data_IF_468682293669
#
_entry.id   IF_468682293669
#
_cell.length_a   1.000
_cell.length_b   1.000
_cell.length_c   1.000
_cell.angle_alpha   90.00
_cell.angle_beta   90.00
_cell.angle_gamma   90.00
#
_symmetry.space_group_name_H-M   'P 1'
#
loop_
_entity.id
_entity.type
_entity.pdbx_description
1 polymer ?
#
# COMPACT_ATOMS: atom_id res chain seq x y z
N UNK A 1 -6.23 -13.81 -18.18
CA UNK A 1 -6.71 -12.62 -19.11
C UNK A 1 -6.87 -11.02 -17.82
N UNK A 2 -6.35 -10.25 -17.76
CA UNK A 2 -6.65 -8.47 -17.17
C UNK A 2 -7.48 -7.91 -17.32
N UNK A 3 -8.61 -7.69 -16.50
CA UNK A 3 -9.62 -7.15 -16.62
C UNK A 3 -9.86 -5.42 -15.48
N UNK A 4 -10.06 -4.22 -16.45
CA UNK A 4 -9.54 -3.25 -16.41
C UNK A 4 -11.15 -2.85 -16.38
N UNK A 5 -11.42 -1.41 -15.68
CA UNK A 5 -12.56 -1.02 -15.28
C UNK A 5 -12.37 0.37 -16.39
N UNK A 6 -13.12 0.72 -17.51
CA UNK A 6 -13.01 1.72 -18.80
C UNK A 6 -13.33 3.25 -18.02
N UNK A 7 -12.32 3.15 -16.72
CA UNK A 7 -12.87 4.04 -16.06
C UNK A 7 -11.44 5.84 -17.37
N UNK A 8 -11.99 7.00 -17.23
CA UNK A 8 -11.44 8.03 -17.59
C UNK A 8 -9.42 7.68 -17.27
N UNK A 9 -9.37 7.52 -16.00
CA UNK A 9 -8.07 7.28 -15.45
C UNK A 9 -7.35 5.64 -15.66
N UNK A 10 -7.65 4.70 -15.80
CA UNK A 10 -7.58 3.35 -16.22
C UNK A 10 -7.30 2.81 -17.54
N UNK A 11 -8.48 3.62 -17.91
CA UNK A 11 -9.01 2.82 -19.82
C UNK A 11 -7.93 2.50 -20.29
N UNK A 12 -7.10 3.53 -20.17
CA UNK A 12 -5.35 3.85 -21.48
C UNK A 12 -4.34 2.55 -21.37
N UNK A 13 -4.76 1.83 -20.32
CA UNK A 13 -3.97 0.51 -19.72
C UNK A 13 -4.00 -0.33 -20.72
N UNK A 14 -4.80 -0.60 -21.23
CA UNK A 14 -5.80 -1.73 -21.85
C UNK A 14 -4.49 -1.73 -23.07
N UNK A 15 -5.22 -0.67 -24.36
CA UNK A 15 -4.13 -0.70 -25.25
C UNK A 15 -2.64 -0.80 -25.04
N UNK A 16 -2.53 -0.46 -23.64
CA UNK A 16 -0.77 -0.65 -23.97
C UNK A 16 -0.74 -2.27 -23.69
N UNK A 17 -0.74 -2.52 -22.85
CA UNK A 17 -0.97 -3.93 -21.97
C UNK A 17 -1.05 -4.84 -23.80
N UNK A 18 -2.23 -5.19 -24.35
CA UNK A 18 -2.11 -5.83 -25.49
C UNK A 18 -1.53 -5.73 -26.37
N UNK A 19 -0.33 -4.28 -26.56
CA UNK A 19 0.69 -4.11 -27.21
C UNK A 19 1.85 -4.58 -26.92
N UNK A 20 1.87 -5.27 -25.76
CA UNK A 20 3.20 -5.67 -25.11
C UNK A 20 3.61 -4.93 -24.02
N UNK A 21 3.21 -4.02 -23.54
CA UNK A 21 3.85 -2.38 -23.54
C UNK A 21 3.32 -2.47 -21.76
N UNK A 22 4.14 -2.27 -20.85
CA UNK A 22 3.84 -1.97 -19.68
C UNK A 22 3.07 -0.71 -19.46
N UNK A 23 2.24 -0.48 -18.53
CA UNK A 23 1.36 0.76 -18.16
C UNK A 23 2.10 1.59 -17.27
N UNK A 24 2.74 0.85 -16.41
CA UNK A 24 3.82 1.66 -15.11
C UNK A 24 5.48 1.51 -15.25
N UNK A 25 5.69 2.39 -15.28
CA UNK A 25 7.27 2.39 -15.17
C UNK A 25 7.35 1.00 -14.06
N UNK A 26 8.57 0.34 -14.21
CA UNK A 26 9.33 -0.73 -12.78
C UNK A 26 10.93 -0.58 -13.23
N UNK A 27 11.55 0.03 -12.04
CA UNK A 27 12.73 -0.27 -11.45
C UNK A 27 13.39 -1.99 -12.03
N UNK A 28 12.30 -2.68 -12.16
CA UNK A 28 12.85 -4.30 -12.54
C UNK A 28 12.48 -4.49 -14.04
N UNK A 29 13.19 -4.60 -15.00
CA UNK A 29 13.21 -4.80 -16.45
C UNK A 29 12.61 -5.89 -16.91
N UNK A 30 12.25 -6.98 -16.18
CA UNK A 30 12.17 -8.47 -16.25
C UNK A 30 10.29 -8.28 -16.35
N UNK A 31 9.65 -7.08 -15.48
CA UNK A 31 8.39 -6.65 -15.81
C UNK A 31 7.85 -6.74 -17.18
N UNK A 32 8.68 -5.67 -18.04
CA UNK A 32 8.34 -5.12 -19.52
C UNK A 32 8.89 -6.53 -20.44
N UNK A 33 9.69 -7.24 -19.89
CA UNK A 33 10.26 -8.73 -20.89
C UNK A 33 9.24 -9.47 -20.25
N UNK A 34 8.66 -9.56 -19.36
CA UNK A 34 7.44 -10.64 -19.07
C UNK A 34 6.35 -10.32 -19.59
N UNK A 35 5.55 -9.29 -20.00
CA UNK A 35 4.41 -8.55 -20.67
C UNK A 35 4.78 -8.76 -22.26
N UNK A 36 5.70 -7.87 -22.37
CA UNK A 36 6.20 -7.93 -24.14
C UNK A 36 5.80 -9.72 -24.30
N UNK A 37 6.78 -10.85 -23.55
CA UNK A 37 6.60 -11.82 -23.93
C UNK A 37 5.00 -12.55 -23.78
N UNK A 38 4.57 -12.52 -22.48
CA UNK A 38 3.05 -12.62 -22.29
C UNK A 38 2.23 -12.32 -23.53
N UNK A 39 2.42 -11.35 -24.07
CA UNK A 39 1.45 -10.81 -25.71
C UNK A 39 1.87 -11.64 -26.95
N UNK A 40 2.91 -11.11 -27.20
CA UNK A 40 3.45 -11.77 -28.38
C UNK A 40 4.02 -13.01 -28.62
N UNK A 41 4.53 -13.46 -27.53
CA UNK A 41 5.32 -14.88 -27.90
C UNK A 41 4.19 -15.91 -27.90
N UNK A 42 4.01 -15.72 -26.32
CA UNK A 42 3.06 -16.96 -25.58
C UNK A 42 1.68 -16.84 -25.52
N UNK A 43 1.33 -15.52 -26.05
CA UNK A 43 -0.48 -15.21 -26.59
C UNK A 43 -0.83 -15.94 -25.15
N UNK A 44 -0.41 -15.66 -23.52
CA UNK A 44 -1.32 -16.37 -22.62
C UNK A 44 -1.77 -14.61 -21.77
N UNK A 45 -1.76 -13.74 -21.84
CA UNK A 45 -1.58 -12.07 -21.52
C UNK A 45 -2.72 -11.53 -22.79
N UNK A 46 -3.94 -11.13 -22.51
CA UNK A 46 -4.61 -10.33 -22.77
C UNK A 46 -5.04 -9.02 -22.10
N UNK A 47 -5.47 -7.95 -22.72
CA UNK A 47 -6.14 -7.14 -21.51
C UNK A 47 -8.41 -6.73 -22.36
N UNK A 48 -8.30 -6.61 -21.09
CA UNK A 48 -10.36 -6.04 -21.72
C UNK A 48 -11.00 -5.13 -20.63
N UNK A 49 -11.91 -4.65 -20.95
CA UNK A 49 -13.20 -4.25 -19.94
C UNK A 49 -14.49 -4.85 -20.36
N UNK A 50 -14.79 -6.11 -21.05
CA UNK A 50 -16.00 -6.20 -20.84
C UNK A 50 -16.14 -7.54 -19.70
N UNK A 51 -17.02 -7.65 -19.24
CA UNK A 51 -17.47 -8.86 -17.84
C UNK A 51 -17.43 -9.79 -18.42
N UNK A 52 -17.90 -10.55 -19.64
CA UNK A 52 -17.73 -11.54 -20.63
C UNK A 52 -16.63 -12.07 -20.44
N UNK A 53 -15.36 -12.10 -20.06
CA UNK A 53 -14.19 -12.78 -19.65
C UNK A 53 -13.87 -12.84 -18.34
N UNK A 54 -15.06 -12.87 -17.33
CA UNK A 54 -15.03 -13.39 -15.97
C UNK A 54 -15.54 -14.97 -16.25
N UNK A 55 -16.96 -15.24 -17.31
CA UNK A 55 -17.06 -16.06 -17.64
C UNK A 55 -16.13 -17.42 -17.89
N UNK A 56 -15.12 -17.30 -18.90
CA UNK A 56 -14.18 -18.04 -19.04
C UNK A 56 -13.25 -18.37 -18.21
N UNK A 57 -13.32 -17.89 -16.66
CA UNK A 57 -12.23 -17.86 -15.37
C UNK A 57 -12.32 -19.10 -14.80
N UNK A 58 -11.61 -19.55 -14.34
CA UNK A 58 -11.82 -20.88 -13.53
C UNK A 58 -11.34 -20.07 -12.27
N UNK A 59 -10.13 -19.45 -12.26
CA UNK A 59 -9.62 -18.44 -10.78
C UNK A 59 -9.78 -16.95 -11.21
N UNK A 60 -10.09 -16.09 -10.34
CA UNK A 60 -10.33 -14.63 -10.33
C UNK A 60 -9.51 -13.98 -9.30
N UNK A 61 -8.45 -13.54 -9.64
CA UNK A 61 -7.85 -13.01 -8.76
C UNK A 61 -8.06 -11.56 -8.30
N UNK A 62 -8.50 -11.04 -7.50
CA UNK A 62 -9.39 -9.49 -7.56
C UNK A 62 -7.99 -8.65 -6.84
N UNK A 63 -7.29 -7.61 -7.43
CA UNK A 63 -6.43 -6.66 -7.24
C UNK A 63 -7.10 -5.45 -7.29
N UNK A 64 -8.24 -5.03 -6.28
CA UNK A 64 -8.93 -3.90 -6.86
C UNK A 64 -8.54 -2.58 -5.48
N UNK A 65 -8.20 -1.42 -5.48
CA UNK A 65 -7.85 -0.84 -3.98
C UNK A 65 -9.11 -0.94 -3.21
N UNK A 66 -8.00 -1.18 -1.81
CA UNK A 66 -9.84 -0.92 -1.01
C UNK A 66 -8.17 0.09 0.05
N UNK A 67 -8.90 1.43 0.46
CA UNK A 67 -8.07 2.30 0.91
C UNK A 67 -8.46 2.34 2.24
N UNK A 68 -7.43 3.15 3.14
CA UNK A 68 -8.09 3.49 4.28
C UNK A 68 -7.77 5.10 4.08
N UNK A 69 -8.83 5.74 3.88
CA UNK A 69 -8.71 7.48 4.17
C UNK A 69 -9.08 7.81 5.60
N UNK A 70 -7.86 9.10 5.70
CA UNK A 70 -7.79 9.76 7.09
C UNK A 70 -8.36 10.94 6.61
N UNK A 71 -9.27 11.37 7.62
CA UNK A 71 -9.65 12.95 7.77
C UNK A 71 -8.68 14.11 8.23
N UNK A 72 -7.47 13.69 9.32
CA UNK A 72 -7.01 14.24 9.77
C UNK A 72 -5.11 13.63 9.54
N UNK A 73 -4.19 14.75 9.29
CA UNK A 73 -2.99 14.08 9.17
C UNK A 73 -2.80 14.26 11.09
N UNK A 74 -1.96 12.61 11.13
CA UNK A 74 -1.45 12.51 12.65
C UNK A 74 -2.83 12.12 13.73
N UNK A 75 -3.70 11.39 12.74
CA UNK A 75 -5.09 10.83 13.61
C UNK A 75 -5.84 10.14 12.86
N UNK A 76 -5.32 8.87 12.90
CA UNK A 76 -5.59 7.43 11.99
C UNK A 76 -7.20 7.39 12.41
N UNK A 77 -7.14 7.88 13.89
CA UNK A 77 -8.55 7.73 14.10
C UNK A 77 -10.15 7.54 13.46
N UNK A 78 -10.04 8.48 13.41
CA UNK A 78 -11.19 9.53 12.44
C UNK A 78 -11.19 9.00 10.58
N UNK A 79 -10.20 7.84 10.15
CA UNK A 79 -10.66 7.17 8.89
C UNK A 79 -11.10 6.20 9.01
N UNK A 80 -11.97 6.09 7.63
CA UNK A 80 -12.80 5.01 7.48
C UNK A 80 -12.12 4.00 6.19
N UNK A 81 -12.23 2.95 5.95
CA UNK A 81 -11.82 1.99 4.58
C UNK A 81 -12.88 2.18 3.81
N UNK A 82 -12.33 2.92 2.13
CA UNK A 82 -13.03 2.68 1.03
C UNK A 82 -13.35 1.66 0.25
N UNK A 83 -14.54 0.64 0.92
CA UNK A 83 -14.95 -0.44 0.53
C UNK A 83 -15.51 -0.29 -0.80
N UNK A 84 -16.01 1.13 -1.27
CA UNK A 84 -17.22 0.85 -2.40
C UNK A 84 -16.97 0.53 -3.67
N UNK A 85 -15.40 0.66 -4.13
CA UNK A 85 -14.72 -0.35 -5.51
C UNK A 85 -14.98 -1.93 -5.00
N UNK A 86 -14.46 -2.10 -4.04
CA UNK A 86 -14.56 -3.95 -3.62
C UNK A 86 -15.67 -4.54 -3.63
N UNK A 87 -16.93 -3.63 -3.17
CA UNK A 87 -18.08 -4.26 -2.82
C UNK A 87 -18.55 -4.39 -4.18
N UNK A 88 -18.79 -3.33 -5.43
CA UNK A 88 -18.93 -3.06 -6.50
C UNK A 88 -18.39 -4.30 -7.27
N UNK A 89 -17.41 -4.48 -7.33
CA UNK A 89 -15.93 -5.54 -7.95
C UNK A 89 -16.73 -7.04 -7.54
N UNK A 90 -17.05 -6.94 -6.53
CA UNK A 90 -17.28 -8.55 -5.65
C UNK A 90 -18.85 -8.70 -6.67
N UNK A 91 -19.76 -7.92 -6.75
CA UNK A 91 -21.54 -8.02 -6.88
C UNK A 91 -20.90 -8.11 -8.57
N UNK A 92 -20.19 -7.22 -9.31
CA UNK A 92 -19.76 -7.63 -10.41
C UNK A 92 -19.00 -8.87 -11.15
N UNK A 93 -18.69 -9.72 -10.11
CA UNK A 93 -17.46 -10.75 -10.02
C UNK A 93 -18.78 -12.02 -10.33
N UNK A 94 -19.53 -11.94 -9.16
CA UNK A 94 -20.40 -12.87 -9.19
C UNK A 94 -21.66 -12.69 -9.69
N UNK A 95 -21.68 -11.94 -10.96
CA UNK A 95 -22.93 -12.11 -11.40
C UNK A 95 -22.58 -12.62 -12.83
N UNK A 96 -21.01 -12.57 -13.14
CA UNK A 96 -20.61 -13.53 -14.25
C UNK A 96 -19.69 -15.09 -14.11
N UNK A 97 -19.06 -15.02 -13.05
CA UNK A 97 -18.93 -16.06 -13.38
C UNK A 97 -19.29 -17.47 -12.74
N UNK A 98 -18.70 -18.60 -13.38
CA UNK A 98 -19.26 -19.89 -13.46
C UNK A 98 -19.47 -20.15 -12.08
N UNK A 99 -20.00 -20.70 -11.52
CA UNK A 99 -20.27 -21.61 -9.56
C UNK A 99 -19.18 -21.93 -9.38
N UNK A 100 -18.59 -22.90 -9.56
CA UNK A 100 -17.26 -23.33 -9.62
C UNK A 100 -15.69 -23.00 -9.70
N UNK A 101 -15.80 -21.38 -10.04
CA UNK A 101 -14.60 -20.36 -9.97
C UNK A 101 -14.42 -20.09 -8.74
N UNK A 102 -13.18 -19.95 -8.39
CA UNK A 102 -12.44 -19.68 -7.19
C UNK A 102 -12.37 -18.27 -7.23
N UNK A 103 -12.80 -17.43 -6.45
CA UNK A 103 -12.23 -16.17 -6.63
C UNK A 103 -11.15 -15.89 -4.77
N UNK A 104 -9.62 -15.54 -5.63
CA UNK A 104 -8.67 -15.51 -4.86
C UNK A 104 -8.67 -13.56 -4.89
N UNK A 105 -8.89 -13.41 -3.33
CA UNK A 105 -8.71 -11.73 -3.27
C UNK A 105 -7.04 -11.58 -2.44
N UNK A 106 -6.41 -10.91 -3.60
CA UNK A 106 -4.92 -10.44 -2.69
C UNK A 106 -5.23 -8.83 -2.73
N UNK A 107 -6.14 -8.24 -2.55
CA UNK A 107 -5.92 -6.76 -2.16
C UNK A 107 -6.28 -7.09 -0.86
N UNK A 108 -5.32 -5.81 -0.10
CA UNK A 108 -5.16 -5.96 1.37
C UNK A 108 -6.74 -5.22 1.81
N UNK A 109 -7.08 -5.96 2.74
CA UNK A 109 -8.77 -5.56 3.17
C UNK A 109 -8.67 -5.65 4.89
N UNK A 110 -9.38 -4.94 5.14
CA UNK A 110 -10.38 -4.90 6.48
C UNK A 110 -10.25 -6.62 7.06
N UNK A 111 -9.76 -7.11 7.79
CA UNK A 111 -9.80 -8.27 8.71
C UNK A 111 -11.61 -8.72 8.77
N UNK A 112 -11.92 -9.83 8.59
CA UNK A 112 -13.37 -10.17 8.17
C UNK A 112 -14.04 -9.94 6.92
N UNK A 113 -13.50 -9.27 5.90
CA UNK A 113 -13.99 -8.99 4.56
C UNK A 113 -14.18 -9.92 3.81
N UNK A 114 -13.39 -10.85 3.13
CA UNK A 114 -13.67 -12.59 2.87
C UNK A 114 -15.04 -13.29 3.44
N UNK A 115 -15.29 -13.49 4.89
CA UNK A 115 -16.00 -13.81 5.09
C UNK A 115 -17.68 -12.84 5.52
N UNK A 116 -17.94 -11.68 5.93
CA UNK A 116 -18.93 -10.78 6.32
C UNK A 116 -19.15 -9.75 4.99
N UNK A 117 -18.50 -9.39 3.97
CA UNK A 117 -18.61 -8.95 3.12
C UNK A 117 -18.81 -9.55 1.41
N UNK A 118 -17.51 -9.92 1.44
CA UNK A 118 -17.34 -10.46 -0.08
C UNK A 118 -18.49 -12.03 -0.23
N UNK A 119 -18.45 -12.69 1.23
CA UNK A 119 -19.45 -13.95 1.24
C UNK A 119 -20.75 -13.70 0.77
N UNK A 120 -21.46 -12.51 1.71
CA UNK A 120 -22.71 -12.61 1.62
C UNK A 120 -23.41 -11.63 0.53
N UNK A 121 -22.25 -10.91 -0.23
CA UNK A 121 -22.36 -10.67 -1.70
C UNK A 121 -22.65 -11.02 -2.73
N UNK A 122 -21.83 -12.21 -2.81
CA UNK A 122 -21.75 -12.67 -3.74
C UNK A 122 -22.83 -13.94 -3.65
N UNK A 123 -22.77 -14.54 -2.51
CA UNK A 123 -23.87 -15.48 -2.08
C UNK A 123 -25.29 -15.03 -2.41
N UNK A 124 -25.72 -13.76 -1.99
CA UNK A 124 -26.73 -13.03 -2.59
C UNK A 124 -27.17 -13.08 -3.97
N UNK A 125 -26.16 -12.94 -4.85
CA UNK A 125 -26.34 -12.88 -6.08
C UNK A 125 -26.34 -14.08 -6.85
N UNK A 126 -25.60 -15.18 -6.05
CA UNK A 126 -26.13 -16.62 -6.85
C UNK A 126 -27.08 -16.72 -6.60
N UNK A 127 -27.67 -16.38 -5.60
CA UNK A 127 -29.26 -17.03 -5.72
C UNK A 127 -30.07 -16.46 -6.32
N UNK A 128 -29.93 -14.94 -6.90
CA UNK A 128 -30.92 -14.38 -7.69
C UNK A 128 -30.65 -14.84 -8.87
N UNK A 129 -29.22 -15.23 -9.38
CA UNK A 129 -29.09 -16.37 -10.35
C UNK A 129 -29.62 -17.48 -10.84
N UNK A 130 -30.02 -17.51 -9.44
CA UNK A 130 -31.12 -19.73 -9.42
C UNK A 130 -29.61 -20.46 -9.04
N UNK A 131 -28.30 -20.06 -8.73
CA UNK A 131 -27.79 -20.65 -8.51
C UNK A 131 -27.39 -21.36 -6.78
N UNK A 132 -27.47 -22.36 -6.48
CA UNK A 132 -27.50 -22.86 -5.00
C UNK A 132 -26.59 -22.94 -4.48
N UNK A 133 -24.97 -23.45 -5.23
CA UNK A 133 -23.86 -23.80 -4.50
C UNK A 133 -23.51 -22.03 -3.68
N UNK A 134 -22.65 -22.50 -2.59
CA UNK A 134 -21.74 -21.62 -2.12
C UNK A 134 -20.76 -20.92 -3.02
N UNK A 135 -20.36 -19.46 -3.14
CA UNK A 135 -18.88 -19.37 -3.55
C UNK A 135 -18.03 -19.68 -3.31
N UNK A 136 -16.97 -19.95 -4.33
CA UNK A 136 -15.82 -20.65 -3.33
C UNK A 136 -14.59 -19.48 -3.46
N UNK A 137 -14.32 -19.19 -2.12
CA UNK A 137 -13.54 -17.34 -1.82
C UNK A 137 -12.54 -18.34 -1.20
N UNK A 138 -10.96 -17.07 -1.40
CA UNK A 138 -10.30 -17.08 -1.12
C UNK A 138 -9.59 -16.25 -0.83
N UNK A 139 -8.80 -16.05 0.51
CA UNK A 139 -7.48 -15.10 0.70
C UNK A 139 -6.20 -15.09 0.41
N UNK A 140 -5.72 -14.27 0.08
CA UNK A 140 -3.81 -14.19 -0.02
C UNK A 140 -3.45 -12.95 0.05
N UNK A 141 -2.54 -12.83 0.45
CA UNK A 141 -2.02 -11.19 0.76
C UNK A 141 0.08 -11.41 -0.09
N UNK A 142 -0.16 -10.32 -0.44
CA UNK A 142 1.57 -10.38 -1.23
C UNK A 142 2.49 -9.59 -0.53
N UNK A 143 3.58 -9.83 -0.48
CA UNK A 143 5.13 -9.53 -0.09
C UNK A 143 5.94 -8.86 -0.96
N UNK A 144 5.35 -8.13 -1.95
CA UNK A 144 6.09 -7.47 -3.35
C UNK A 144 6.50 -6.48 -2.30
N UNK A 145 7.94 -6.85 -3.19
CA UNK A 145 8.90 -5.18 -2.57
C UNK A 145 9.12 -4.33 -4.13
N UNK A 146 8.62 -3.18 -4.57
CA UNK A 146 9.31 -2.00 -5.52
C UNK A 146 10.89 -1.93 -5.64
N UNK A 147 11.15 -2.09 -6.59
CA UNK A 147 12.62 -1.81 -6.78
C UNK A 147 13.06 -3.17 -7.65
N UNK A 148 14.21 -2.78 -8.01
CA UNK A 148 15.08 -4.16 -9.36
C UNK A 148 14.67 -5.56 -9.11
N UNK A 149 13.93 -5.95 -8.00
CA UNK A 149 13.59 -7.77 -7.52
C UNK A 149 11.98 -7.84 -7.42
N UNK A 150 11.40 -6.71 -8.38
CA UNK A 150 10.22 -6.81 -8.16
C UNK A 150 9.56 -8.29 -8.78
N UNK A 151 9.68 -8.95 -9.92
CA UNK A 151 9.49 -10.27 -10.38
C UNK A 151 10.06 -10.98 -9.00
N UNK A 152 11.20 -11.16 -8.82
CA UNK A 152 11.66 -12.10 -7.44
C UNK A 152 10.41 -11.79 -6.45
N UNK A 153 10.65 -10.51 -6.17
CA UNK A 153 9.67 -10.81 -4.44
C UNK A 153 8.13 -10.88 -4.75
N UNK A 154 7.93 -11.45 -6.41
CA UNK A 154 6.56 -12.36 -6.05
C UNK A 154 6.56 -13.29 -6.58
N UNK A 155 7.92 -14.63 -7.08
CA UNK A 155 7.64 -15.17 -7.24
C UNK A 155 8.43 -16.07 -6.39
N UNK A 156 9.65 -15.64 -5.65
CA UNK A 156 10.46 -16.42 -4.91
C UNK A 156 10.16 -16.12 -3.52
N UNK A 157 9.47 -15.64 -2.98
CA UNK A 157 8.74 -15.49 -1.45
C UNK A 157 7.96 -16.17 -1.42
N UNK A 158 7.98 -15.83 0.52
CA UNK A 158 6.63 -16.60 1.06
C UNK A 158 5.46 -16.09 1.13
N UNK A 159 4.67 -16.73 0.89
CA UNK A 159 3.13 -16.67 0.93
C UNK A 159 1.80 -17.68 1.48
N UNK A 160 0.92 -16.26 2.20
CA UNK A 160 0.02 -16.88 2.92
C UNK A 160 -1.01 -16.91 2.22
N UNK A 161 -1.98 -17.66 2.60
CA UNK A 161 -3.49 -17.95 1.68
C UNK A 161 -4.36 -18.83 3.18
N UNK A 162 -5.39 -18.55 2.64
CA UNK A 162 -6.36 -19.25 3.27
C UNK A 162 -8.10 -19.93 2.60
N UNK A 163 -8.96 -20.61 2.95
CA UNK A 163 -10.23 -20.71 1.76
C UNK A 163 -11.05 -20.55 2.53
N UNK A 164 -12.31 -19.79 2.40
CA UNK A 164 -13.26 -20.19 3.27
C UNK A 164 -14.38 -21.36 3.82
N UNK A 165 -13.78 -22.50 2.87
CA UNK A 165 -14.20 -23.62 3.48
C UNK A 165 -12.52 -24.56 2.62
N UNK A 166 -13.26 -25.95 2.79
CA UNK A 166 -11.88 -26.96 2.12
C UNK A 166 -11.93 -27.04 1.17
N UNK A 167 -12.59 -27.25 0.18
CA UNK A 167 -12.57 -27.11 -1.40
C UNK A 167 -11.68 -25.52 -1.67
N UNK A 168 -12.44 -24.20 -1.38
CA UNK A 168 -11.40 -23.49 -1.65
C UNK A 168 -10.27 -22.95 -1.63
N UNK A 169 -9.59 -23.96 -0.30
CA UNK A 169 -8.51 -23.72 0.53
C UNK A 169 -7.76 -24.79 -0.65
N UNK A 170 -7.89 -25.69 -0.93
CA UNK A 170 -7.45 -27.10 -2.02
C UNK A 170 -7.08 -26.21 -2.88
N UNK A 171 -8.07 -25.49 -3.52
CA UNK A 171 -7.85 -24.76 -4.81
C UNK A 171 -6.99 -23.79 -5.22
N UNK A 172 -7.00 -23.10 -3.79
CA UNK A 172 -5.91 -21.70 -3.40
C UNK A 172 -4.49 -22.40 -3.80
N UNK A 173 -4.19 -23.15 -2.99
CA UNK A 173 -2.90 -23.52 -2.55
C UNK A 173 -2.45 -24.68 -4.22
N UNK A 174 -3.27 -24.95 -5.07
CA UNK A 174 -2.98 -25.99 -6.01
C UNK A 174 -2.50 -24.41 -6.82
N UNK A 175 -3.36 -23.37 -6.75
CA UNK A 175 -3.26 -22.23 -8.06
C UNK A 175 -2.02 -21.46 -7.73
N UNK A 176 -1.36 -21.09 -6.35
CA UNK A 176 -0.82 -20.37 -5.66
C UNK A 176 0.43 -21.16 -5.96
N UNK A 177 0.33 -22.75 -5.84
CA UNK A 177 1.37 -23.80 -6.29
C UNK A 177 1.68 -23.62 -7.87
N UNK A 178 1.22 -23.41 -8.63
CA UNK A 178 1.67 -23.51 -10.06
C UNK A 178 1.89 -22.14 -10.50
N UNK A 179 2.22 -21.13 -9.85
CA UNK A 179 2.30 -20.22 -9.87
C UNK A 179 3.63 -18.82 -9.43
N UNK A 180 3.83 -20.02 -8.16
CA UNK A 180 5.15 -19.08 -7.16
C UNK A 180 5.80 -20.44 -7.17
N UNK A 181 6.96 -20.03 -6.46
CA UNK A 181 7.94 -21.33 -6.17
C UNK A 181 8.04 -21.70 -5.07
N UNK A 182 7.32 -22.44 -4.67
CA UNK A 182 6.76 -23.16 -3.45
C UNK A 182 7.78 -24.22 -2.98
N UNK A 183 8.53 -24.83 -4.12
CA UNK A 183 9.95 -25.72 -3.03
C UNK A 183 10.54 -25.09 -2.42
N UNK A 184 11.27 -23.89 -2.67
CA UNK A 184 12.31 -22.80 -1.84
C UNK A 184 11.53 -22.13 -1.17
N UNK A 185 9.63 -21.68 -0.99
CA UNK A 185 9.32 -21.01 -0.95
C UNK A 185 7.77 -21.70 -0.29
N UNK A 186 7.63 -22.39 0.40
CA UNK A 186 6.06 -23.16 1.04
C UNK A 186 5.42 -22.28 1.28
N UNK A 187 4.19 -22.41 1.16
CA UNK A 187 2.95 -21.73 1.34
C UNK A 187 2.65 -21.94 3.16
N UNK A 188 2.11 -20.89 3.31
CA UNK A 188 1.68 -20.87 4.79
C UNK A 188 0.27 -20.79 4.50
N UNK A 189 -0.37 -21.94 5.01
CA UNK A 189 -2.06 -21.85 4.63
C UNK A 189 -2.66 -21.81 6.34
N UNK A 190 -3.60 -20.84 6.15
CA UNK A 190 -4.09 -21.01 7.46
C UNK A 190 -5.56 -21.46 7.31
N UNK A 191 -6.36 -21.92 8.38
CA UNK A 191 -7.73 -22.33 8.50
C UNK A 191 -8.55 -21.07 7.99
N UNK A 192 -8.42 -19.86 7.82
CA UNK A 192 -9.65 -19.18 7.47
C UNK A 192 -9.11 -17.82 7.34
N UNK A 193 -9.82 -16.76 6.37
CA UNK A 193 -9.56 -15.83 5.72
C UNK A 193 -9.54 -14.60 6.65
N UNK A 194 -10.33 -14.55 7.74
CA UNK A 194 -9.96 -13.69 8.62
C UNK A 194 -8.67 -13.80 9.36
N UNK A 195 -7.91 -15.14 9.33
CA UNK A 195 -6.00 -14.97 10.11
C UNK A 195 -5.32 -14.60 8.69
N UNK A 196 -5.71 -15.19 7.26
CA UNK A 196 -4.45 -14.15 6.33
C UNK A 196 -5.17 -12.76 5.86
N UNK A 197 -6.04 -12.57 6.56
CA UNK A 197 -6.36 -10.70 6.39
C UNK A 197 -5.47 -10.40 7.67
N UNK A 198 -5.84 -10.75 8.58
CA UNK A 198 -5.21 -10.09 10.03
C UNK A 198 -3.70 -10.53 10.16
N UNK A 199 -3.28 -11.62 9.37
CA UNK A 199 -2.02 -11.42 9.46
C UNK A 199 -1.36 -10.57 8.79
N UNK A 200 -1.58 -10.21 7.38
CA UNK A 200 -1.63 -8.41 7.07
C UNK A 200 -1.08 -7.54 7.42
N UNK A 201 -2.57 -7.29 7.94
CA UNK A 201 -2.42 -5.52 9.34
C UNK A 201 -1.59 -5.83 10.10
N UNK A 202 -1.45 -7.00 10.64
CA UNK A 202 -0.45 -7.40 11.48
C UNK A 202 0.79 -7.13 11.65
N UNK A 203 1.43 -7.36 10.40
CA UNK A 203 2.65 -7.59 9.87
C UNK A 203 2.72 -5.93 9.52
N UNK A 204 2.26 -5.29 8.87
CA UNK A 204 2.52 -3.66 8.58
C UNK A 204 2.33 -3.13 9.91
N UNK A 205 1.41 -3.50 11.08
CA UNK A 205 1.52 -2.27 12.27
C UNK A 205 2.05 -3.14 13.08
N UNK A 206 3.26 -4.15 12.96
CA UNK A 206 4.25 -4.16 13.78
C UNK A 206 6.03 -3.59 13.60
N UNK A 207 5.69 -3.56 11.97
CA UNK A 207 6.44 -2.66 11.41
C UNK A 207 6.97 -1.01 11.44
N UNK A 208 5.72 -0.32 11.59
CA UNK A 208 5.35 0.51 11.96
C UNK A 208 5.55 1.21 13.72
N UNK A 209 4.91 0.43 14.31
CA UNK A 209 5.23 0.75 15.85
C UNK A 209 6.99 0.39 16.26
N UNK A 210 7.65 -0.60 15.29
CA UNK A 210 9.10 -0.18 15.43
C UNK A 210 9.82 1.15 14.76
N UNK A 211 9.15 1.65 14.22
CA UNK A 211 9.75 3.08 13.43
C UNK A 211 9.33 4.07 14.39
N UNK A 212 8.22 4.11 14.67
CA UNK A 212 7.11 5.05 15.64
C UNK A 212 8.11 5.12 16.68
N UNK A 213 8.34 3.32 17.70
CA UNK A 213 9.31 3.52 18.88
C UNK A 213 10.40 4.13 18.71
N UNK A 214 11.11 3.88 17.60
CA UNK A 214 12.59 4.76 17.48
C UNK A 214 12.60 5.32 16.97
N UNK A 215 11.91 6.77 16.33
CA UNK A 215 11.59 7.71 16.77
C UNK A 215 11.59 8.37 17.62
N UNK A 216 10.80 7.48 18.46
CA UNK A 216 10.87 8.88 19.80
C UNK A 216 12.34 8.31 20.51
N UNK A 217 12.79 7.57 20.61
CA UNK A 217 13.95 7.24 21.03
C UNK A 217 15.37 8.27 20.30
N UNK A 218 14.79 8.53 18.53
CA UNK A 218 15.72 9.06 18.13
C UNK A 218 15.61 10.94 18.80
N UNK A 219 14.43 11.48 19.04
CA UNK A 219 14.15 13.06 19.56
C UNK A 219 14.95 12.51 20.35
N UNK A 220 14.97 11.86 21.58
CA UNK A 220 15.84 11.62 22.59
C UNK A 220 17.21 11.52 22.85
N UNK A 221 17.50 10.72 21.58
CA UNK A 221 18.93 11.04 21.57
C UNK A 221 20.06 11.94 21.07
N UNK A 222 18.80 12.27 20.08
CA UNK A 222 19.23 14.02 19.69
C UNK A 222 19.32 15.36 20.77
N UNK A 223 18.43 15.08 21.85
CA UNK A 223 18.20 16.08 22.92
C UNK A 223 19.38 15.66 24.24
N UNK A 224 20.14 14.55 24.03
CA UNK A 224 20.95 13.81 25.01
C UNK A 224 22.08 14.21 24.66
N UNK A 225 22.73 14.03 23.23
CA UNK A 225 23.87 14.28 22.39
C UNK A 225 24.49 12.45 22.47
N UNK A 226 23.40 11.99 22.39
CA UNK A 226 23.59 10.36 22.15
C UNK A 226 23.68 9.42 20.66
N UNK A 227 24.16 8.64 20.25
CA UNK A 227 24.36 8.40 18.70
C UNK A 227 23.69 6.88 18.87
N UNK A 228 22.56 7.44 18.45
CA UNK A 228 21.36 5.99 18.19
C UNK A 228 21.66 5.40 17.37
N UNK A 229 22.33 5.47 16.33
CA UNK A 229 23.01 4.85 15.13
C UNK A 229 23.80 3.68 16.37
N UNK A 230 24.65 3.90 16.96
CA UNK A 230 25.80 3.33 17.49
C UNK A 230 25.16 2.20 18.78
N UNK A 231 23.86 3.04 19.59
CA UNK A 231 23.10 1.97 20.58
C UNK A 231 22.14 0.76 19.96
N UNK A 232 21.70 1.03 18.83
CA UNK A 232 20.89 0.16 17.71
C UNK A 232 21.78 -0.94 17.29
N UNK A 233 23.34 -0.86 16.66
CA UNK A 233 24.06 -1.79 16.21
C UNK A 233 24.72 -2.45 17.83
N UNK A 234 24.95 -1.64 18.35
CA UNK A 234 25.22 -2.56 19.82
C UNK A 234 24.45 -3.40 20.33
N UNK A 235 23.12 -3.44 20.13
CA UNK A 235 21.74 -4.07 20.34
C UNK A 235 21.27 -5.50 19.24
N UNK A 236 21.68 -4.84 18.26
CA UNK A 236 21.62 -5.76 16.82
C UNK A 236 22.36 -6.67 16.96
N UNK A 237 23.23 -7.37 18.16
CA UNK A 237 24.53 -8.14 17.98
C UNK A 237 23.14 -10.03 18.75
N UNK A 238 22.35 -8.98 19.51
CA UNK A 238 21.27 -10.06 20.27
C UNK A 238 19.83 -10.53 19.48
N UNK A 239 20.33 -11.83 18.45
CA UNK A 239 19.19 -12.75 17.76
C UNK A 239 17.45 -11.88 18.12
N UNK A 240 17.29 -11.98 19.37
CA UNK A 240 15.86 -11.10 19.77
C UNK A 240 15.88 -10.32 19.36
N UNK A 241 16.59 -9.23 19.12
CA UNK A 241 16.34 -7.52 18.57
C UNK A 241 17.06 -7.37 17.61
N UNK A 242 17.71 -8.35 16.59
CA UNK A 242 18.68 -7.85 15.67
C UNK A 242 17.53 -7.23 14.29
N UNK A 243 16.13 -6.73 14.25
CA UNK A 243 15.36 -6.53 13.84
C UNK A 243 14.95 -5.25 14.20
N UNK A 244 15.76 -4.37 15.02
CA UNK A 244 15.66 -3.22 15.48
C UNK A 244 16.22 -2.43 14.10
N UNK A 245 15.32 -0.98 13.27
CA UNK A 245 15.35 -0.33 12.26
C UNK A 245 15.40 0.87 12.83
N UNK A 246 16.41 2.05 11.75
CA UNK A 246 16.67 3.12 11.91
C UNK A 246 15.09 3.70 11.76
N UNK A 247 14.60 4.85 12.19
CA UNK A 247 13.53 5.35 12.36
C UNK A 247 13.53 5.81 10.78
N UNK A 248 14.29 6.70 10.45
CA UNK A 248 14.67 7.52 9.36
C UNK A 248 13.69 9.07 9.45
N UNK A 249 13.56 9.73 8.56
CA UNK A 249 12.40 10.95 8.53
C UNK A 249 11.52 11.21 8.52
N UNK A 250 10.94 9.67 7.43
CA UNK A 250 9.67 9.69 7.36
C UNK A 250 9.33 8.27 6.71
N UNK A 251 7.93 7.72 6.71
CA UNK A 251 7.65 6.64 6.18
C UNK A 251 6.70 7.41 4.60
N UNK A 252 6.38 6.07 3.96
CA UNK A 252 5.81 5.98 2.85
C UNK A 252 5.41 5.01 2.35
N UNK A 253 4.76 4.78 1.15
CA UNK A 253 4.10 3.78 0.72
C UNK A 253 2.63 3.92 1.26
N UNK A 254 2.12 2.50 0.51
CA UNK A 254 0.43 2.34 0.73
C UNK A 254 0.60 1.89 1.95
N UNK A 255 1.43 1.23 2.21
CA UNK A 255 0.94 -0.07 3.61
C UNK A 255 0.91 0.74 5.09
N UNK A 256 2.37 1.11 5.29
CA UNK A 256 2.23 1.67 6.83
C UNK A 256 1.62 2.66 7.51
N UNK A 257 1.46 4.09 6.36
CA UNK A 257 0.80 4.86 6.44
C UNK A 257 -0.50 4.85 7.39
N UNK A 258 -1.25 3.43 6.92
CA UNK A 258 -2.90 3.20 6.92
C UNK A 258 -3.20 1.55 7.25
N UNK A 259 -2.58 1.30 7.02
CA UNK A 259 -3.44 -0.37 6.96
C UNK A 259 -3.39 -0.56 8.32
N UNK A 260 -2.70 -0.20 9.45
CA UNK A 260 -3.23 -0.61 10.53
C UNK A 260 -4.68 0.15 11.12
N UNK A 261 -5.02 0.73 10.42
CA UNK A 261 -6.32 1.63 10.25
C UNK A 261 -7.47 0.98 9.84
N UNK A 262 -7.40 -0.48 9.19
CA UNK A 262 -8.04 -1.07 8.75
C UNK A 262 -8.63 -2.03 9.32
N UNK A 263 -7.05 -2.20 10.78
CA UNK A 263 -8.03 -3.36 11.60
C UNK A 263 -8.75 -2.68 12.85
N UNK A 264 -8.75 -1.19 12.95
CA UNK A 264 -9.17 -0.63 13.76
C UNK A 264 -10.95 -0.08 13.31
N UNK A 265 -10.96 -0.26 11.94
CA UNK A 265 -11.85 0.04 11.22
C UNK A 265 -13.10 -1.06 11.49
N UNK A 266 -12.06 -2.54 11.09
CA UNK A 266 -13.07 -3.32 11.42
C UNK A 266 -13.57 -3.80 12.52
N UNK A 267 -12.40 -4.09 13.51
CA UNK A 267 -13.51 -4.45 15.05
C UNK A 267 -14.53 -3.08 15.11
N UNK A 268 -14.83 -2.02 14.94
CA UNK A 268 -16.18 -1.53 15.03
C UNK A 268 -17.18 -1.76 13.97
N UNK A 269 -16.61 -1.98 12.34
CA UNK A 269 -17.91 -1.56 11.42
C UNK A 269 -18.12 -3.04 10.91
N UNK A 270 -17.09 -3.87 11.14
CA UNK A 270 -17.52 -5.31 10.74
C UNK A 270 -18.02 -6.19 11.86
N UNK A 271 -17.07 -6.01 13.49
CA UNK A 271 -17.51 -6.78 14.52
C UNK A 271 -18.18 -6.21 15.25
N UNK A 272 -18.94 -4.87 15.33
CA UNK A 272 -19.56 -4.46 15.73
C UNK A 272 -19.36 -3.90 17.08
N UNK A 273 -17.58 -3.57 17.46
CA UNK A 273 -17.41 -3.73 19.01
C UNK A 273 -17.16 -2.47 19.44
N UNK A 274 -17.46 -1.37 20.69
CA UNK A 274 -18.02 -0.26 20.57
C UNK A 274 -16.73 0.68 21.47
N UNK A 275 -15.80 -0.73 22.05
CA UNK A 275 -15.00 -0.69 22.94
C UNK A 275 -13.72 -0.33 22.59
N UNK A 276 -12.33 0.45 23.23
CA UNK A 276 -11.17 0.80 22.69
C UNK A 276 -10.26 -0.14 23.12
N UNK A 277 -9.39 -0.99 22.16
CA UNK A 277 -8.53 -2.14 22.62
C UNK A 277 -7.13 -1.60 22.12
N UNK A 278 -7.08 -0.92 21.19
CA UNK A 278 -6.38 -0.42 19.93
C UNK A 278 -5.53 0.82 20.59
N UNK A 279 -4.10 0.68 21.39
CA UNK A 279 -3.62 1.32 22.22
C UNK A 279 -2.55 1.73 20.89
N UNK A 280 -1.79 1.01 20.81
CA UNK A 280 -0.41 1.03 20.26
C UNK A 280 -0.44 1.73 18.83
N UNK A 281 -1.00 0.46 17.82
CA UNK A 281 -1.44 0.99 16.33
C UNK A 281 -1.73 2.44 16.08
N UNK A 282 -2.84 2.77 16.31
CA UNK A 282 -3.32 4.61 16.34
C UNK A 282 -1.63 5.52 16.74
N UNK A 283 -1.25 4.95 18.04
CA UNK A 283 -0.23 5.92 18.19
C UNK A 283 0.97 5.93 17.57
N UNK A 284 1.28 4.74 16.89
CA UNK A 284 2.57 4.41 15.87
C UNK A 284 2.00 4.89 15.17
N UNK A 285 0.74 5.11 14.11
CA UNK A 285 0.48 5.42 12.92
C UNK A 285 1.03 7.12 12.93
N UNK A 286 -0.39 7.62 14.07
CA UNK A 286 0.47 9.09 13.80
C UNK A 286 1.49 9.18 14.19
N UNK A 287 2.64 9.05 15.38
CA UNK A 287 3.92 9.20 15.12
C UNK A 287 4.58 9.35 14.25
N UNK A 288 4.25 8.05 12.92
CA UNK A 288 5.01 8.02 12.22
C UNK A 288 4.32 9.16 10.74
N UNK A 289 3.15 9.58 10.55
CA UNK A 289 2.51 10.73 10.29
C UNK A 289 3.41 12.12 10.25
N UNK A 290 3.82 12.01 11.14
CA UNK A 290 3.98 13.64 11.91
C UNK A 290 5.64 13.50 11.83
N UNK A 291 6.35 12.43 12.09
CA UNK A 291 7.74 12.58 11.99
C UNK A 291 8.82 13.30 11.52
N UNK A 292 8.27 13.57 10.11
CA UNK A 292 8.72 14.46 8.69
C UNK A 292 8.73 15.75 9.11
N UNK A 293 8.09 16.51 10.26
CA UNK A 293 8.26 17.53 10.50
C UNK A 293 8.62 18.48 11.44
N UNK A 294 9.55 16.96 11.81
CA UNK A 294 10.81 17.22 12.99
C UNK A 294 11.82 17.98 11.79
N UNK A 295 11.73 16.97 10.41
CA UNK A 295 13.43 17.15 10.47
C UNK A 295 13.13 18.66 9.09
N UNK A 296 12.10 19.35 8.75
CA UNK A 296 11.76 20.56 8.20
C UNK A 296 12.48 21.49 9.75
N UNK A 297 11.91 20.98 11.12
CA UNK A 297 12.40 22.19 12.02
C UNK A 297 14.14 22.25 12.44
N UNK A 298 14.72 21.03 11.89
CA UNK A 298 15.97 20.37 11.96
C UNK A 298 16.79 21.62 11.46
N UNK A 299 16.21 21.64 9.55
CA UNK A 299 16.34 22.76 8.65
C UNK A 299 16.51 24.36 9.02
N UNK A 300 14.89 24.61 9.69
CA UNK A 300 15.08 26.01 10.30
C UNK A 300 15.51 26.33 11.74
N UNK A 301 15.95 25.11 12.38
CA UNK A 301 17.08 25.41 13.43
C UNK A 301 18.15 25.60 13.21
N UNK A 302 18.95 24.89 12.19
CA UNK A 302 20.51 24.79 11.57
C UNK A 302 20.30 26.35 11.11
N UNK A 303 19.64 26.50 10.10
CA UNK A 303 19.74 27.91 9.32
C UNK A 303 20.12 29.26 10.21
N UNK A 304 18.73 29.21 11.76
CA UNK A 304 19.01 30.07 12.40
C UNK A 304 20.66 30.00 13.55
N UNK A 305 20.92 29.14 13.37
CA UNK A 305 22.39 29.14 14.01
C UNK A 305 23.45 29.27 13.17
N UNK A 306 22.95 29.61 11.94
CA UNK A 306 24.38 30.09 10.71
C UNK A 306 23.58 31.84 10.96
N UNK A 307 22.92 32.41 11.72
CA UNK A 307 22.46 33.94 11.56
C UNK A 307 21.36 33.68 10.30
N UNK A 308 21.24 33.09 9.53
CA UNK A 308 20.34 32.75 8.81
C UNK A 308 18.68 32.54 8.53
N UNK A 309 17.83 33.24 8.18
CA UNK A 309 16.16 32.73 8.96
C UNK A 309 15.57 31.91 7.60
N UNK A 310 14.98 31.14 8.02
CA UNK A 310 14.41 30.53 6.90
C UNK A 310 13.21 30.74 6.31
N UNK A 311 12.98 31.88 6.13
CA UNK A 311 12.29 33.01 4.91
C UNK A 311 12.85 33.08 4.26
N UNK A 312 12.45 33.04 2.35
CA UNK A 312 13.32 32.99 1.53
C UNK A 312 14.64 32.20 1.07
N UNK A 313 14.97 31.12 2.60
CA UNK A 313 15.95 30.19 2.18
C UNK A 313 15.74 29.38 0.81
N UNK A 314 16.70 29.23 0.07
CA UNK A 314 16.59 28.05 -1.13
C UNK A 314 17.12 27.02 -0.16
N UNK A 315 16.39 25.86 -0.28
CA UNK A 315 16.71 24.32 0.58
C UNK A 315 16.46 23.56 -0.97
N UNK A 316 17.42 22.77 -0.80
CA UNK A 316 17.42 21.57 -1.64
C UNK A 316 17.10 20.54 -1.33
N UNK A 317 16.03 20.02 -1.24
CA UNK A 317 15.74 18.78 -0.96
C UNK A 317 16.18 17.45 -1.53
N UNK A 318 16.78 16.70 -1.52
CA UNK A 318 17.94 15.22 -2.00
C UNK A 318 16.73 13.88 -1.94
N UNK A 319 16.09 13.60 -2.68
CA UNK A 319 15.19 12.48 -2.22
C UNK A 319 13.75 13.06 -2.17
N UNK A 320 12.98 12.85 -3.63
CA UNK A 320 11.45 12.66 -3.50
C UNK A 320 10.52 11.25 -3.07
N UNK A 321 11.33 10.16 -3.23
CA UNK A 321 10.55 8.79 -3.11
C UNK A 321 10.82 8.35 -1.97
N UNK A 322 10.07 7.27 -1.16
CA UNK A 322 9.60 7.00 0.44
C UNK A 322 10.75 6.36 0.35
N UNK A 323 11.13 5.50 -0.56
CA UNK A 323 12.49 4.33 -0.19
C UNK A 323 13.29 5.02 -1.25
N UNK A 324 14.61 3.97 -0.75
CA UNK A 324 15.95 3.92 -1.89
C UNK A 324 15.46 3.52 -3.03
N UNK A 325 16.36 3.79 -4.34
CA UNK A 325 16.28 3.06 -5.46
C UNK A 325 14.68 2.62 -6.20
N UNK A 326 13.79 3.50 -5.80
CA UNK A 326 12.58 3.41 -6.33
C UNK A 326 11.85 4.65 -7.13
N UNK A 327 11.09 4.82 -7.84
CA UNK A 327 10.73 6.66 -8.36
C UNK A 327 9.18 6.89 -7.37
N UNK A 328 8.93 6.14 -6.70
CA UNK A 328 7.30 5.93 -5.81
C UNK A 328 7.54 7.34 -4.94
N UNK A 329 6.08 8.00 -5.24
CA UNK A 329 6.39 9.56 -4.14
C UNK A 329 5.08 9.13 -2.97
N UNK A 330 4.21 8.49 -3.12
CA UNK A 330 2.86 7.95 -2.47
C UNK A 330 3.18 7.55 -1.04
N UNK A 331 2.70 8.95 -0.24
CA UNK A 331 2.63 9.01 1.03
C UNK A 331 4.41 8.96 1.78
N UNK A 332 5.26 9.91 0.51
CA UNK A 332 6.35 10.32 1.06
C UNK A 332 6.40 10.84 2.17
N UNK A 333 7.38 10.93 2.86
CA UNK A 333 7.70 11.79 4.29
C UNK A 333 8.85 12.98 3.76
N UNK A 334 9.36 12.81 2.61
CA UNK A 334 9.58 14.04 1.64
C UNK A 334 8.66 15.11 1.08
N UNK A 335 7.85 14.57 1.26
CA UNK A 335 6.33 15.64 0.38
C UNK A 335 5.68 16.37 1.89
N UNK A 336 6.01 15.72 3.12
CA UNK A 336 5.78 16.51 4.09
C UNK A 336 6.86 17.48 4.25
N UNK A 337 8.45 17.12 4.45
CA UNK A 337 8.90 17.88 4.74
C UNK A 337 9.18 19.48 3.70
N UNK A 338 8.89 18.90 2.52
CA UNK A 338 8.61 20.53 1.58
C UNK A 338 7.55 21.13 1.59
N UNK A 339 6.45 20.08 2.40
CA UNK A 339 4.93 21.48 2.26
C UNK A 339 5.64 22.21 3.52
N UNK A 340 6.03 21.73 4.80
CA UNK A 340 6.50 22.12 5.72
C UNK A 340 7.37 23.28 5.80
N UNK A 341 8.25 23.04 4.89
CA UNK A 341 9.23 24.00 4.55
C UNK A 341 9.14 25.16 3.76
N UNK A 342 8.22 24.74 2.68
CA UNK A 342 7.28 26.02 2.02
C UNK A 342 6.53 27.18 3.07
N UNK A 343 5.65 26.26 3.74
CA UNK A 343 4.87 26.95 5.13
C UNK A 343 5.15 27.86 6.14
N UNK A 344 7.33 27.33 5.67
CA UNK A 344 8.26 28.07 6.97
C UNK A 344 8.15 29.38 5.91
N UNK A 345 8.11 29.38 4.44
CA UNK A 345 8.53 30.32 3.82
C UNK A 345 9.89 30.58 3.17
N UNK A 346 10.41 28.59 3.02
CA UNK A 346 11.42 28.98 2.30
C UNK A 346 11.12 28.89 1.11
N UNK A 347 12.13 28.56 -0.29
CA UNK A 347 11.76 28.22 -1.07
C UNK A 347 12.35 26.84 -1.43
N UNK A 348 11.52 25.85 -1.46
CA UNK A 348 12.37 24.48 -1.32
C UNK A 348 12.61 23.84 -3.39
N UNK A 349 13.97 23.26 -3.59
CA UNK A 349 13.99 22.81 -4.55
C UNK A 349 13.60 20.97 -4.27
N UNK A 350 13.61 20.29 -5.46
CA UNK A 350 13.33 18.83 -5.30
C UNK A 350 14.49 18.39 -6.23
N UNK A 351 15.41 17.19 -5.86
CA UNK A 351 16.24 16.08 -6.80
C UNK A 351 15.64 14.46 -6.64
N UNK A 352 15.55 14.13 -7.12
CA UNK A 352 15.46 13.03 -7.23
C UNK A 352 15.48 11.77 -9.23
N UNK A 353 16.92 10.98 -8.58
CA UNK A 353 16.88 10.63 -9.90
C UNK A 353 16.21 9.42 -10.56
N UNK A 354 15.03 8.80 -9.61
CA UNK A 354 13.63 7.78 -9.84
C UNK A 354 12.66 8.66 -10.54
N UNK A 355 12.42 9.72 -10.34
CA UNK A 355 10.96 10.78 -9.93
C UNK A 355 11.11 11.76 -11.38
N UNK A 356 10.23 11.31 -12.35
CA UNK A 356 10.06 11.97 -13.73
C UNK A 356 9.24 13.30 -13.36
N UNK A 357 8.36 12.96 -12.26
CA UNK A 357 6.63 13.51 -12.26
C UNK A 357 6.43 13.53 -10.96
N UNK A 358 6.44 14.49 -9.96
CA UNK A 358 5.73 14.47 -8.91
C UNK A 358 4.78 15.27 -8.93
N UNK A 359 2.96 14.04 -8.81
CA UNK A 359 2.11 14.87 -9.02
C UNK A 359 1.05 15.20 -7.61
N UNK A 360 1.92 14.63 -6.57
CA UNK A 360 0.64 15.64 -5.53
C UNK A 360 1.58 16.91 -4.96
N UNK A 361 2.95 17.70 -5.89
CA UNK A 361 2.86 18.92 -6.03
C UNK A 361 2.01 19.70 -7.60
N UNK A 362 2.19 18.64 -8.94
CA UNK A 362 1.76 19.50 -10.38
C UNK A 362 0.62 19.37 -10.13
N UNK A 363 -0.18 18.56 -9.44
CA UNK A 363 -1.47 18.62 -8.99
C UNK A 363 -2.24 18.05 -8.27
N UNK A 364 -1.99 19.10 -7.16
CA UNK A 364 -1.90 19.28 -5.63
C UNK A 364 -3.80 19.14 -5.74
N UNK A 365 -4.83 19.99 -6.39
CA UNK A 365 -5.95 19.53 -6.25
C UNK A 365 -6.99 18.50 -6.85
N UNK A 366 -6.04 17.96 -7.63
CA UNK A 366 -7.05 16.89 -8.42
C UNK A 366 -6.18 15.24 -8.20
N UNK A 367 -4.46 15.06 -7.41
CA UNK A 367 -4.66 14.16 -7.68
C UNK A 367 -4.01 13.85 -6.01
N UNK A 368 -4.50 12.00 -5.88
CA UNK A 368 -5.23 10.97 -6.39
C UNK A 368 -6.78 11.45 -6.70
N UNK A 369 -6.94 12.44 -5.75
CA UNK A 369 -8.44 13.19 -5.67
C UNK A 369 -7.93 14.01 -4.15
N UNK A 370 -9.02 15.07 -4.66
CA UNK A 370 -9.27 16.21 -3.75
C UNK A 370 -9.13 15.62 -1.88
N UNK A 371 -9.47 14.56 -1.94
CA UNK A 371 -9.88 14.10 -0.28
C UNK A 371 -8.61 13.81 0.03
N UNK A 372 -7.59 13.40 -1.12
CA UNK A 372 -6.35 12.76 -0.15
C UNK A 372 -4.78 13.59 -0.23
N UNK A 373 -5.15 14.86 -0.81
CA UNK A 373 -4.35 15.86 -1.21
C UNK A 373 -4.04 16.44 0.11
N UNK A 374 -2.57 16.28 0.52
CA UNK A 374 -2.47 16.94 1.84
C UNK A 374 -2.07 18.56 1.69
N UNK A 375 -2.14 18.69 0.61
CA UNK A 375 -2.41 20.23 0.35
C UNK A 375 -3.17 20.81 1.55
N UNK A 376 -4.60 19.91 1.44
CA UNK A 376 -5.49 20.56 2.36
C UNK A 376 -5.23 21.29 4.33
N UNK A 377 -3.48 20.16 4.73
CA UNK A 377 -3.23 20.32 5.83
C UNK A 377 -1.92 21.63 6.16
N UNK A 378 -1.70 22.23 5.02
CA UNK A 378 -0.68 23.22 5.13
C UNK A 378 -1.07 24.75 4.09
N UNK A 379 -0.78 25.59 4.45
CA UNK A 379 -0.47 27.32 3.97
C UNK A 379 0.91 27.50 3.27
N UNK A 380 0.39 28.26 2.26
CA UNK A 380 1.86 29.02 1.69
C UNK A 380 2.12 28.03 0.71
N UNK A 381 1.25 27.43 -0.28
CA UNK A 381 1.73 26.15 -1.34
C UNK A 381 1.33 26.43 -2.73
N UNK A 382 1.40 27.79 -3.16
CA UNK A 382 1.20 28.31 -3.91
C UNK A 382 2.05 27.81 -5.30
N UNK A 383 3.63 28.48 -5.12
CA UNK A 383 4.54 28.65 -5.41
C UNK A 383 4.76 26.70 -5.83
N UNK A 384 4.51 25.72 -5.34
CA UNK A 384 4.54 24.16 -5.16
C UNK A 384 4.50 23.45 -5.84
N UNK A 385 3.18 24.41 -7.45
CA UNK A 385 2.31 23.66 -8.43
C UNK A 385 3.99 23.90 -9.43
N UNK A 386 4.56 24.50 -9.38
CA UNK A 386 5.60 24.72 -10.03
C UNK A 386 6.78 24.22 -10.11
N UNK A 387 6.96 22.93 -8.81
CA UNK A 387 7.89 22.63 -8.37
C UNK A 387 7.85 21.69 -9.40
N UNK A 388 9.63 21.43 -9.61
CA UNK A 388 10.66 20.61 -10.90
C UNK A 388 10.67 19.42 -9.52
N UNK A 389 11.07 17.87 -9.98
CA UNK A 389 12.41 16.89 -9.08
C UNK A 389 13.50 16.60 -10.58
#
# INVERSE_FOLDING_TARGET
IGMQRPSVRSFWKIPLLNRGLSPVKSEDPKVDELIRRCVHEKKTLTATFTYDALKLADVVVVDVQCDYLKEELGNVRNGQADMAALEQSLEIIAEHIRPDALVLIETTVAPGTTEQVAYPIMRKVFRRRGIETDPLLAHSYERVMPGRQYVDSIRNFWRVCSGINDEARDRVVRFLSDVLNVEDYPLTVLDRPIESETAKIVENSFRATILAFLHEWSLFAERNGVDLIKVIEAIKVRPTHSNIIFPGPGIGGYCLPKDGGLGIWAYRHLHGFDDDIFRITPTAIDINDTRALHAAQLVRDALRNMGRPVAAAEVLVLGASYREDVGDTRYSGSELLVRRLAEMGAEPRVHDPYVDHWWEFEKQDEYPSPEYSWKRFFRNQEKLKDLRV
#
